data_IF_634263194624
#
_entry.id   IF_634263194624
#
_cell.length_a   1.000
_cell.length_b   1.000
_cell.length_c   1.000
_cell.angle_alpha   90.00
_cell.angle_beta   90.00
_cell.angle_gamma   90.00
#
_symmetry.space_group_name_H-M   'P 1'
#
loop_
_entity.id
_entity.type
_entity.pdbx_description
1 polymer ?
#
# COMPACT_ATOMS: atom_id res chain seq x y z
N UNK A 1 3.44 11.11 -27.87
CA UNK A 1 2.92 11.30 -26.90
C UNK A 1 2.34 10.27 -26.01
N UNK A 2 2.90 10.82 -24.40
CA UNK A 2 2.61 9.94 -23.65
C UNK A 2 0.88 10.04 -22.97
N UNK A 3 0.19 9.53 -22.72
CA UNK A 3 -0.38 9.18 -21.91
C UNK A 3 -0.87 8.38 -20.94
N UNK A 4 -0.97 8.86 -19.49
CA UNK A 4 -1.28 8.08 -18.46
C UNK A 4 -3.06 8.32 -18.08
N UNK A 5 -3.36 6.68 -17.76
CA UNK A 5 -4.16 6.73 -17.03
C UNK A 5 -4.98 6.84 -15.40
N UNK A 6 -5.74 7.68 -14.88
CA UNK A 6 -5.92 7.56 -13.83
C UNK A 6 -6.27 6.05 -13.18
N UNK A 7 -5.73 5.41 -12.67
CA UNK A 7 -6.11 4.87 -11.28
C UNK A 7 -7.31 4.68 -11.18
N UNK A 8 -8.35 3.61 -11.70
CA UNK A 8 -9.41 2.79 -11.41
C UNK A 8 -9.93 2.38 -10.37
N UNK A 9 -10.53 3.03 -9.46
CA UNK A 9 -10.65 1.66 -7.77
C UNK A 9 -11.84 1.10 -8.04
N UNK A 10 -11.46 -0.26 -7.30
CA UNK A 10 -12.65 -0.96 -7.26
C UNK A 10 -14.03 -0.95 -7.43
N UNK A 11 -15.03 -0.39 -8.23
CA UNK A 11 -16.38 -0.48 -8.39
C UNK A 11 -16.51 0.90 -8.10
N UNK A 12 -15.82 1.82 -8.42
CA UNK A 12 -15.49 3.19 -8.38
C UNK A 12 -16.00 3.66 -6.45
N UNK A 13 -15.14 3.32 -6.08
CA UNK A 13 -15.77 3.01 -4.40
C UNK A 13 -14.53 4.43 -3.98
N UNK A 14 -14.02 4.74 -5.05
CA UNK A 14 -13.10 6.39 -4.23
C UNK A 14 -12.26 6.06 -3.24
N UNK A 15 -11.74 4.04 -2.93
CA UNK A 15 -10.85 3.77 -2.06
C UNK A 15 -9.46 4.00 -2.83
N UNK A 16 -8.50 5.83 -2.28
CA UNK A 16 -7.25 4.92 -3.12
C UNK A 16 -6.33 4.54 -1.99
N UNK A 17 -4.88 4.60 -2.66
CA UNK A 17 -3.73 4.66 -1.71
C UNK A 17 -2.87 5.12 -2.08
N UNK A 18 -1.97 6.14 -1.91
CA UNK A 18 -0.82 6.59 -2.25
C UNK A 18 0.34 6.64 -1.42
N UNK A 19 1.71 6.09 -2.07
CA UNK A 19 3.01 5.87 -1.77
C UNK A 19 4.13 6.61 -1.76
N UNK A 20 4.79 7.40 -1.15
CA UNK A 20 5.27 8.31 -1.02
C UNK A 20 6.48 8.09 -0.68
N UNK A 21 7.82 7.95 -1.17
CA UNK A 21 8.93 7.19 -0.45
C UNK A 21 10.23 9.15 -0.53
N UNK A 22 10.33 9.53 0.45
CA UNK A 22 11.42 10.71 1.07
C UNK A 22 12.74 10.09 0.79
N UNK A 23 13.07 10.14 -0.67
CA UNK A 23 14.51 9.95 -0.81
C UNK A 23 14.67 9.69 -2.03
N UNK A 24 15.99 10.70 -3.08
CA UNK A 24 16.43 10.37 -3.97
C UNK A 24 17.03 9.45 -4.96
N UNK A 25 18.22 9.03 -3.81
CA UNK A 25 19.36 8.16 -3.91
C UNK A 25 19.37 7.30 -2.41
N UNK A 26 19.31 5.86 -2.33
CA UNK A 26 19.72 5.07 -1.58
C UNK A 26 20.66 3.94 -1.19
N UNK A 27 21.53 4.15 -0.25
CA UNK A 27 22.50 3.30 -0.21
C UNK A 27 22.19 2.01 1.14
N UNK A 28 22.70 0.94 0.60
CA UNK A 28 23.10 -0.05 1.64
C UNK A 28 22.89 0.22 2.89
N UNK A 29 22.47 0.21 4.04
CA UNK A 29 22.18 0.53 5.12
C UNK A 29 21.60 2.12 5.51
N UNK A 30 20.97 2.69 4.66
CA UNK A 30 19.92 3.97 4.40
C UNK A 30 18.59 3.74 5.33
N UNK A 31 17.99 4.45 6.17
CA UNK A 31 16.96 4.19 6.50
C UNK A 31 16.09 5.31 5.25
N UNK A 32 14.82 5.14 4.78
CA UNK A 32 13.95 5.30 4.38
C UNK A 32 12.51 5.63 4.89
N UNK A 33 11.59 6.75 4.96
CA UNK A 33 10.53 6.90 5.29
C UNK A 33 9.97 6.64 3.92
N UNK A 34 8.90 6.12 4.28
CA UNK A 34 7.48 5.19 3.20
C UNK A 34 6.25 5.87 3.59
N UNK A 35 5.19 6.57 3.13
CA UNK A 35 4.91 7.48 3.42
C UNK A 35 3.58 6.76 2.43
N UNK A 36 2.38 6.09 3.87
CA UNK A 36 1.13 5.88 3.27
C UNK A 36 -0.14 6.45 3.55
N UNK A 37 -0.61 6.77 2.52
CA UNK A 37 -1.49 7.69 2.63
C UNK A 37 -3.15 7.40 1.92
N UNK A 38 -4.37 7.11 2.61
CA UNK A 38 -5.39 6.67 1.78
C UNK A 38 -6.25 8.24 1.64
N UNK A 39 -5.88 9.16 1.86
CA UNK A 39 -7.00 10.58 2.08
C UNK A 39 -8.27 10.23 3.29
N UNK A 40 -9.31 10.84 2.51
CA UNK A 40 -10.49 11.23 2.58
C UNK A 40 -11.06 9.50 2.59
N UNK A 41 -10.95 8.10 2.61
CA UNK A 41 -11.52 7.23 1.78
C UNK A 41 -13.07 7.23 2.50
N UNK A 42 -13.77 6.72 2.14
CA UNK A 42 -14.89 6.87 3.12
C UNK A 42 -15.53 5.37 3.02
N UNK A 43 -15.33 5.27 4.72
CA UNK A 43 -15.91 4.70 5.72
C UNK A 43 -15.04 3.71 6.89
N UNK A 44 -14.08 3.63 6.70
CA UNK A 44 -13.36 2.31 7.54
C UNK A 44 -12.08 3.25 8.45
N UNK A 45 -11.92 3.73 9.80
CA UNK A 45 -11.26 4.22 10.83
C UNK A 45 -9.91 3.29 11.17
N UNK A 46 -10.44 1.69 11.52
CA UNK A 46 -9.49 0.63 11.08
C UNK A 46 -9.18 -0.08 10.06
N UNK A 47 -8.88 0.21 9.40
CA UNK A 47 -8.08 -0.77 9.03
C UNK A 47 -6.55 -1.57 8.38
N UNK A 48 -6.34 -2.81 8.52
CA UNK A 48 -5.30 -3.53 8.86
C UNK A 48 -4.23 -3.04 7.02
N UNK A 49 -3.21 -2.64 7.24
CA UNK A 49 -2.39 -2.44 6.04
C UNK A 49 -1.19 -3.45 6.20
N UNK A 50 -0.91 -3.75 5.00
CA UNK A 50 0.26 -4.89 4.83
C UNK A 50 1.06 -3.98 3.32
N UNK A 51 2.70 -3.82 3.95
CA UNK A 51 3.63 -4.04 2.99
C UNK A 51 4.29 -5.11 2.78
N UNK A 52 4.80 -4.91 1.44
CA UNK A 52 6.01 -5.85 1.13
C UNK A 52 6.85 -5.44 0.66
N UNK A 53 8.40 -5.73 0.77
CA UNK A 53 9.25 -5.73 -0.20
C UNK A 53 9.32 -6.55 -0.95
N UNK A 54 9.96 -6.49 -2.34
CA UNK A 54 10.09 -7.83 -3.15
C UNK A 54 11.29 -7.09 -4.15
N UNK A 55 11.61 -8.33 -4.04
CA UNK A 55 13.25 -7.77 -4.77
C UNK A 55 13.34 -9.24 -5.61
N UNK A 56 14.48 -9.31 -6.63
CA UNK A 56 14.21 -10.48 -7.71
C UNK A 56 13.46 -11.34 -7.63
N UNK A 57 11.80 -10.70 -7.67
CA UNK A 57 10.56 -11.86 -7.82
C UNK A 57 10.43 -12.61 -6.64
N UNK A 58 11.17 -11.87 -5.18
CA UNK A 58 11.16 -12.56 -4.08
C UNK A 58 10.57 -11.77 -3.01
N UNK A 59 9.63 -11.87 -1.98
CA UNK A 59 9.27 -11.28 -1.01
C UNK A 59 10.53 -11.04 0.29
N UNK A 60 11.17 -9.90 0.18
CA UNK A 60 12.33 -9.98 1.07
C UNK A 60 12.11 -9.48 2.68
N UNK A 61 10.82 -8.80 2.78
CA UNK A 61 10.28 -8.51 3.93
C UNK A 61 8.56 -8.25 3.59
N UNK A 62 7.55 -8.90 4.47
CA UNK A 62 6.46 -8.54 4.78
C UNK A 62 6.14 -8.10 6.34
N UNK A 63 5.07 -7.31 6.59
CA UNK A 63 4.74 -6.49 7.44
C UNK A 63 3.41 -6.23 7.29
N UNK A 64 2.24 -7.06 8.71
CA UNK A 64 0.78 -6.18 9.14
C UNK A 64 0.76 -5.51 10.08
N UNK A 65 0.49 -4.48 10.11
CA UNK A 65 -0.17 -2.93 10.73
C UNK A 65 -1.80 -2.78 10.99
N UNK A 66 -2.03 -2.17 11.74
CA UNK A 66 -3.31 -1.52 12.25
C UNK A 66 -3.04 0.04 12.48
N UNK A 67 -4.09 0.69 11.46
CA UNK A 67 -3.95 1.99 11.14
C UNK A 67 -4.92 2.42 12.21
N UNK A 68 -4.77 3.25 13.05
CA UNK A 68 -5.58 3.65 14.16
C UNK A 68 -5.95 5.31 13.81
N UNK A 69 -7.16 5.83 13.20
CA UNK A 69 -7.58 7.30 13.27
C UNK A 69 -6.77 8.36 12.20
N UNK A 70 -5.47 7.91 12.22
CA UNK A 70 -4.47 9.07 11.01
C UNK A 70 -4.80 8.73 9.29
N UNK A 71 -4.72 9.39 8.51
CA UNK A 71 -5.15 9.20 7.42
C UNK A 71 -3.99 8.90 6.39
N UNK A 72 -2.49 9.26 7.04
CA UNK A 72 -1.23 9.05 6.54
C UNK A 72 -0.19 8.24 7.57
N UNK A 73 0.02 7.28 7.38
CA UNK A 73 1.03 6.99 8.16
C UNK A 73 2.77 6.70 7.59
N UNK A 74 3.61 6.87 8.48
CA UNK A 74 5.51 6.85 8.08
C UNK A 74 5.85 5.39 8.75
N UNK A 75 6.50 4.53 7.34
CA UNK A 75 6.84 3.57 7.58
C UNK A 75 8.74 3.57 7.39
N UNK A 76 9.16 3.04 8.47
CA UNK A 76 10.71 3.42 8.47
C UNK A 76 10.98 2.18 8.16
N UNK A 77 11.76 1.91 7.16
CA UNK A 77 12.85 0.82 6.09
C UNK A 77 14.64 1.23 6.12
N UNK A 78 15.19 0.21 6.80
CA UNK A 78 15.94 0.03 6.45
C UNK A 78 16.98 -0.90 5.12
N UNK A 79 17.22 0.18 4.19
CA UNK A 79 17.81 -0.71 2.82
C UNK A 79 18.75 -1.64 3.17
N UNK A 80 18.47 -3.01 2.84
CA UNK A 80 20.18 -3.96 2.95
C UNK A 80 20.64 -4.75 1.36
N UNK A 81 21.32 -5.90 1.76
CA UNK A 81 21.87 -6.05 0.49
C UNK A 81 20.70 -6.79 -0.64
N UNK A 82 20.28 -7.49 -0.03
CA UNK A 82 19.17 -8.24 -0.26
C UNK A 82 18.12 -7.13 -1.26
N UNK A 83 18.22 -6.39 -1.08
CA UNK A 83 17.11 -4.70 -2.15
C UNK A 83 18.17 -4.46 -3.14
N UNK A 84 19.10 -4.65 -3.45
CA UNK A 84 20.16 -4.73 -4.36
C UNK A 84 19.97 -5.41 -5.76
N UNK A 85 20.36 -4.59 -6.83
CA UNK A 85 20.15 -3.50 -7.20
C UNK A 85 19.12 -2.48 -7.50
N UNK A 86 17.83 -3.81 -7.46
CA UNK A 86 16.54 -2.71 -7.50
C UNK A 86 15.50 -3.54 -6.41
N UNK A 87 14.43 -2.92 -5.87
CA UNK A 87 13.32 -3.35 -5.19
C UNK A 87 11.75 -2.49 -5.83
N UNK A 88 10.86 -3.51 -5.09
CA UNK A 88 9.57 -3.01 -5.26
C UNK A 88 9.28 -2.76 -3.54
N UNK A 89 8.21 -1.44 -3.31
CA UNK A 89 7.58 -1.41 -2.52
C UNK A 89 6.06 -1.69 -2.63
N UNK A 90 5.63 -3.14 -2.63
CA UNK A 90 3.66 -2.92 -2.81
C UNK A 90 3.24 -2.79 -1.28
N UNK A 91 1.91 -2.00 -1.28
CA UNK A 91 1.26 -2.02 -0.03
C UNK A 91 0.04 -2.43 -0.15
N UNK A 92 -1.07 -2.86 0.42
CA UNK A 92 -2.28 -2.57 0.50
C UNK A 92 -3.08 -3.05 1.63
N UNK A 93 -4.25 -2.09 1.73
CA UNK A 93 -5.23 -1.90 2.85
C UNK A 93 -6.59 -2.90 2.41
N UNK A 94 -7.33 -3.39 3.49
CA UNK A 94 -9.17 -3.73 3.66
C UNK A 94 -9.32 -2.45 3.81
N UNK A 95 -11.00 -2.58 2.77
CA UNK A 95 -11.64 -2.26 3.00
C UNK A 95 -12.45 -3.06 3.33
N UNK A 96 -13.64 -2.71 4.46
CA UNK A 96 -14.39 -3.92 5.20
C UNK A 96 -15.56 -3.67 3.89
N UNK A 97 -16.31 -5.07 4.42
CA UNK A 97 -17.09 -5.36 3.76
C UNK A 97 -17.99 -3.82 3.93
N UNK A 98 -18.78 -3.57 2.60
CA UNK A 98 -20.19 -2.64 2.65
C UNK A 98 -20.96 -3.45 2.80
N UNK A 99 -21.64 -2.68 4.38
CA UNK A 99 -23.15 -3.64 4.86
C UNK A 99 -23.67 -3.94 4.26
N UNK A 100 -23.79 -4.45 3.41
CA UNK A 100 -25.48 -5.32 2.56
C UNK A 100 -26.24 -5.61 2.91
N UNK A 101 -27.45 -5.34 2.88
CA UNK A 101 -28.39 -6.27 3.72
C UNK A 101 -28.21 -7.33 3.28
N UNK A 102 -28.97 -8.50 4.52
CA UNK A 102 -28.27 -9.48 5.01
C UNK A 102 -28.81 -10.73 3.67
N UNK A 103 -28.71 -10.96 2.48
CA UNK A 103 -29.54 -11.68 2.08
C UNK A 103 -28.65 -12.03 0.55
N UNK A 104 -27.14 -11.77 0.42
CA UNK A 104 -26.14 -12.34 -0.55
C UNK A 104 -24.74 -12.72 -0.24
N UNK A 105 -24.82 -14.02 -0.52
CA UNK A 105 -23.55 -15.37 -0.29
C UNK A 105 -22.33 -14.42 -0.80
N UNK A 106 -21.20 -14.22 0.26
CA UNK A 106 -19.96 -13.27 0.73
C UNK A 106 -19.37 -13.56 -0.57
N UNK A 107 -18.78 -12.75 -0.93
CA UNK A 107 -17.80 -12.82 -2.41
C UNK A 107 -16.76 -11.95 -2.16
N UNK A 108 -15.77 -12.09 -0.84
CA UNK A 108 -14.44 -11.90 -1.00
C UNK A 108 -13.96 -10.42 -0.69
N UNK A 109 -12.96 -10.83 0.30
CA UNK A 109 -12.30 -9.22 0.90
C UNK A 109 -11.68 -8.06 -0.20
N UNK A 110 -12.50 -6.71 0.00
CA UNK A 110 -11.68 -6.12 -0.98
C UNK A 110 -9.87 -5.62 -0.56
N UNK A 111 -9.03 -5.70 -1.66
CA UNK A 111 -7.86 -5.29 -1.23
C UNK A 111 -7.44 -4.07 -2.58
N UNK A 112 -6.53 -2.93 -2.30
CA UNK A 112 -6.44 -2.07 -3.17
C UNK A 112 -4.70 -2.21 -3.42
N UNK A 113 -4.40 -2.38 -4.36
CA UNK A 113 -3.17 -2.44 -4.83
C UNK A 113 -2.46 -1.51 -5.12
N UNK A 114 -0.97 -0.51 -4.75
CA UNK A 114 -0.27 -0.42 -5.47
C UNK A 114 1.03 -0.14 -5.23
N UNK A 115 1.73 -0.22 -6.34
CA UNK A 115 3.16 -0.53 -6.41
C UNK A 115 3.81 0.60 -7.27
N UNK A 116 4.94 0.99 -6.24
CA UNK A 116 5.94 1.96 -6.84
C UNK A 116 7.21 1.43 -7.39
N UNK A 117 8.08 1.55 -8.12
CA UNK A 117 8.88 1.34 -8.88
C UNK A 117 10.50 1.92 -8.36
N UNK A 118 11.59 1.45 -7.54
CA UNK A 118 12.71 2.60 -7.37
C UNK A 118 13.91 1.95 -7.84
#
# INVERSE_FOLDING_TARGET
>A
KMTAQAYKTKDGSNNFMDIIIDAAELQIGDQMKVFLNTGQSPGVRDQDYTYMILSKGQIVKVDRFKRKGQSQMALIVTVTKDMAPSFRIVAYYHVGSVAFDKNHTDTGSNINLLSLFT
#
